data_IF_484743972107
#
_entry.id   IF_484743972107
#
_cell.length_a   1.000
_cell.length_b   1.000
_cell.length_c   1.000
_cell.angle_alpha   90.00
_cell.angle_beta   90.00
_cell.angle_gamma   90.00
#
_symmetry.space_group_name_H-M   'P 1'
#
loop_
_entity.id
_entity.type
_entity.pdbx_description
1 polymer ?
#
# COMPACT_ATOMS: atom_id res chain seq x y z
N UNK A 1 3.42 17.90 -26.58
CA UNK A 1 3.06 17.05 -25.65
C UNK A 1 3.81 17.45 -24.01
N UNK A 2 4.76 16.56 -23.91
CA UNK A 2 5.31 16.82 -22.45
C UNK A 2 5.83 18.41 -21.56
N UNK A 3 6.34 19.29 -22.79
CA UNK A 3 6.37 20.31 -22.52
C UNK A 3 5.31 21.59 -21.74
N UNK A 4 3.98 20.59 -22.32
CA UNK A 4 2.85 21.82 -21.93
C UNK A 4 1.93 20.82 -20.43
N UNK A 5 2.40 19.38 -20.23
CA UNK A 5 2.22 18.71 -19.37
C UNK A 5 1.98 18.90 -18.21
N UNK A 6 1.20 18.81 -16.99
CA UNK A 6 1.33 19.39 -15.98
C UNK A 6 2.44 18.73 -15.26
N UNK A 7 3.67 19.00 -14.24
CA UNK A 7 4.56 17.99 -13.67
C UNK A 7 4.33 17.53 -12.29
N UNK A 8 5.27 16.26 -12.05
CA UNK A 8 5.09 15.51 -10.79
C UNK A 8 6.51 15.06 -11.07
N UNK A 9 6.86 14.72 -10.28
CA UNK A 9 8.25 14.20 -9.50
C UNK A 9 7.79 13.64 -8.51
N UNK A 10 6.76 13.14 -7.82
CA UNK A 10 6.25 12.61 -7.07
C UNK A 10 6.05 11.09 -6.34
N UNK A 11 6.06 10.23 -7.72
CA UNK A 11 6.30 9.40 -8.20
C UNK A 11 7.67 8.46 -7.73
N UNK A 12 8.70 9.78 -8.56
CA UNK A 12 10.12 9.71 -8.80
C UNK A 12 10.41 9.95 -7.12
N UNK A 13 10.20 10.44 -6.51
CA UNK A 13 10.84 11.13 -4.68
C UNK A 13 10.08 9.57 -4.06
N UNK A 14 9.01 9.04 -4.37
CA UNK A 14 8.44 8.14 -3.12
C UNK A 14 9.10 6.80 -3.96
N UNK A 15 9.10 6.28 -4.63
CA UNK A 15 10.02 5.81 -5.19
C UNK A 15 11.64 5.62 -5.18
N UNK A 16 12.49 6.65 -4.75
CA UNK A 16 13.71 6.96 -4.09
C UNK A 16 13.53 6.72 -2.31
N UNK A 17 12.84 7.00 -1.71
CA UNK A 17 12.40 6.57 -0.53
C UNK A 17 12.22 5.23 -0.08
N UNK A 18 11.46 4.41 -0.95
CA UNK A 18 11.16 3.30 -1.10
C UNK A 18 12.39 2.46 -1.16
N UNK A 19 13.31 2.91 -2.09
CA UNK A 19 14.95 2.19 -2.17
C UNK A 19 15.49 2.79 -0.58
N UNK A 20 15.60 3.37 -0.63
CA UNK A 20 16.38 4.02 0.59
C UNK A 20 15.88 2.91 1.75
N UNK A 21 15.04 3.18 1.81
CA UNK A 21 14.33 2.32 3.44
C UNK A 21 14.57 1.02 2.94
N UNK A 22 14.62 -0.21 1.52
CA UNK A 22 15.41 -1.34 1.59
C UNK A 22 16.51 -1.49 1.99
N UNK A 23 17.44 -0.22 1.17
CA UNK A 23 18.59 -0.47 1.45
C UNK A 23 19.03 -0.25 3.16
N UNK A 24 17.91 0.26 3.72
CA UNK A 24 18.36 0.02 5.37
C UNK A 24 17.95 -0.64 6.21
N UNK A 25 17.03 -1.38 5.52
CA UNK A 25 15.91 -2.14 6.63
C UNK A 25 16.35 -3.54 6.02
N UNK A 26 16.67 -4.08 4.84
CA UNK A 26 17.52 -5.67 4.53
C UNK A 26 15.85 -6.05 4.20
N UNK A 27 16.15 -7.29 3.85
CA UNK A 27 14.47 -8.74 3.60
C UNK A 27 13.75 -8.42 5.18
N UNK A 28 12.88 -7.70 5.14
CA UNK A 28 11.63 -7.78 5.86
C UNK A 28 10.72 -8.76 6.10
N UNK A 29 10.59 -9.81 7.04
CA UNK A 29 9.37 -10.71 6.64
C UNK A 29 8.13 -10.31 6.01
N UNK A 30 7.79 -10.69 5.07
CA UNK A 30 6.34 -11.02 4.38
C UNK A 30 5.41 -11.22 5.41
N UNK A 31 4.11 -10.00 5.48
CA UNK A 31 2.82 -10.53 6.53
C UNK A 31 2.23 -11.94 5.72
N UNK A 32 1.97 -12.49 7.02
CA UNK A 32 1.50 -13.73 6.77
C UNK A 32 0.35 -13.81 6.02
N UNK A 33 -0.86 -12.81 6.10
CA UNK A 33 -1.92 -12.80 5.54
C UNK A 33 -2.15 -12.63 4.13
N UNK A 34 -0.87 -11.90 3.50
CA UNK A 34 0.03 -11.61 1.99
C UNK A 34 0.75 -12.71 1.40
N UNK A 35 1.07 -14.03 2.03
CA UNK A 35 1.75 -14.80 1.50
C UNK A 35 1.13 -16.17 0.81
N UNK A 36 1.74 -16.47 -0.13
CA UNK A 36 0.63 -17.36 -0.54
C UNK A 36 1.01 -18.45 -0.20
N UNK A 37 -0.05 -19.52 -0.10
CA UNK A 37 -0.15 -20.98 0.82
C UNK A 37 -0.58 -22.03 -0.30
N UNK A 38 0.41 -22.52 -1.03
CA UNK A 38 0.25 -23.64 -2.23
C UNK A 38 0.02 -24.81 -1.74
N UNK A 39 0.72 -25.25 -0.61
CA UNK A 39 0.87 -26.16 -0.28
C UNK A 39 0.15 -26.73 1.26
N UNK A 40 -0.23 -27.70 1.32
CA UNK A 40 -1.26 -27.58 2.73
C UNK A 40 -0.44 -27.21 4.00
N UNK A 41 1.20 -27.93 4.39
CA UNK A 41 2.11 -27.11 5.39
C UNK A 41 2.05 -26.04 5.10
N UNK A 42 2.19 -25.13 4.11
CA UNK A 42 2.03 -23.53 4.42
C UNK A 42 0.85 -23.31 4.74
N UNK A 43 -0.41 -24.01 4.15
CA UNK A 43 -1.87 -23.42 5.07
C UNK A 43 -1.92 -23.85 6.62
N UNK A 44 -1.15 -24.46 7.04
CA UNK A 44 -1.24 -25.05 8.57
C UNK A 44 -0.25 -23.98 9.33
N UNK A 45 0.78 -23.66 8.73
CA UNK A 45 2.08 -22.70 9.27
C UNK A 45 1.32 -21.32 8.82
N UNK A 46 -0.11 -21.09 8.66
CA UNK A 46 -0.84 -19.86 8.86
C UNK A 46 -0.67 -18.98 7.35
N UNK A 47 -0.14 -19.56 6.34
CA UNK A 47 0.22 -18.59 5.36
C UNK A 47 -1.16 -18.16 4.64
N UNK A 48 -1.46 -16.91 4.11
CA UNK A 48 -2.37 -16.52 3.54
C UNK A 48 -3.24 -16.75 4.67
N UNK A 49 -3.38 -16.88 5.85
CA UNK A 49 -4.77 -17.07 6.75
C UNK A 49 -5.04 -15.20 7.05
N UNK A 50 -6.18 -15.30 7.26
CA UNK A 50 -7.34 -13.94 7.47
C UNK A 50 -7.04 -12.62 6.01
N UNK A 51 -6.26 -13.81 5.49
CA UNK A 51 -6.09 -12.64 4.04
C UNK A 51 -7.82 -11.56 3.60
N UNK A 52 -7.82 -10.60 3.86
CA UNK A 52 -9.40 -10.37 3.35
C UNK A 52 -9.38 -9.68 1.79
N UNK A 53 -9.82 -10.13 0.75
CA UNK A 53 -9.77 -9.99 -0.77
C UNK A 53 -10.86 -9.06 -0.47
N UNK A 54 -10.06 -7.55 -1.16
CA UNK A 54 -10.84 -6.37 -1.30
C UNK A 54 -12.15 -6.48 -1.70
N UNK A 55 -12.60 -7.76 -3.03
CA UNK A 55 -13.36 -7.69 -4.00
C UNK A 55 -14.71 -7.80 -3.01
N UNK A 56 -14.64 -8.80 -1.82
CA UNK A 56 -15.53 -8.75 -0.90
C UNK A 56 -16.42 -8.09 -0.29
N UNK A 57 -15.38 -6.63 0.13
CA UNK A 57 -15.29 -5.44 0.80
C UNK A 57 -16.66 -4.43 -0.24
N UNK A 58 -17.67 -3.31 0.90
CA UNK A 58 -17.88 -2.37 0.41
C UNK A 58 -16.97 -1.25 -0.10
N UNK A 59 -17.19 -0.34 -1.29
CA UNK A 59 -16.28 -0.01 -1.71
C UNK A 59 -14.99 -0.44 -2.97
N UNK A 60 -15.00 -2.21 -2.65
CA UNK A 60 -14.00 -2.85 -3.04
C UNK A 60 -12.68 -2.73 -2.19
N UNK A 61 -12.99 -2.04 -0.99
CA UNK A 61 -11.66 -1.38 0.02
C UNK A 61 -12.24 -2.19 1.52
N UNK A 62 -10.62 -2.68 1.76
CA UNK A 62 -10.43 -3.33 2.70
C UNK A 62 -9.06 -2.54 3.65
N UNK A 63 -9.25 -2.10 4.80
CA UNK A 63 -8.20 -1.36 5.47
C UNK A 63 -7.19 -2.76 5.65
N UNK A 64 -6.67 -3.02 5.22
CA UNK A 64 -5.44 -3.92 5.72
C UNK A 64 -4.00 -3.61 5.32
N UNK A 65 -3.24 -3.90 6.30
CA UNK A 65 -1.84 -3.35 6.60
C UNK A 65 -1.30 -4.89 5.72
N UNK A 66 -0.20 -3.99 4.80
CA UNK A 66 0.30 -4.60 3.37
C UNK A 66 2.00 -4.20 3.70
N UNK A 67 2.86 -3.27 4.74
CA UNK A 67 3.70 -3.42 5.21
C UNK A 67 4.24 -4.35 6.42
N UNK A 68 5.25 -4.48 6.21
CA UNK A 68 6.03 -5.54 7.92
C UNK A 68 5.61 -4.58 9.09
N UNK A 69 5.80 -5.09 9.61
CA UNK A 69 5.29 -4.30 11.07
C UNK A 69 6.41 -3.29 11.13
N UNK A 70 7.62 -3.58 10.69
CA UNK A 70 8.53 -2.30 11.07
C UNK A 70 8.47 -1.14 10.31
N UNK A 71 7.87 -1.47 9.38
CA UNK A 71 7.07 -0.24 8.17
C UNK A 71 5.95 -0.12 8.49
N UNK A 72 5.42 -0.38 9.48
CA UNK A 72 3.79 0.20 9.79
C UNK A 72 3.43 1.74 9.73
N UNK A 73 2.28 1.57 8.78
CA UNK A 73 2.15 3.09 8.54
C UNK A 73 3.00 4.32 7.63
N UNK A 74 4.29 3.89 7.37
CA UNK A 74 4.59 4.18 6.27
C UNK A 74 4.29 4.25 4.95
N UNK A 75 4.42 5.91 4.71
CA UNK A 75 3.73 6.07 3.71
C UNK A 75 4.79 7.10 2.75
N UNK A 76 5.18 6.62 1.55
CA UNK A 76 6.12 6.77 0.19
C UNK A 76 5.73 7.70 -1.05
N UNK A 77 4.35 7.52 -0.90
CA UNK A 77 3.78 8.51 -2.16
C UNK A 77 2.97 9.63 -2.24
N UNK A 78 3.34 10.61 -1.92
CA UNK A 78 2.22 12.19 -1.99
C UNK A 78 2.27 12.95 -3.04
N UNK A 79 0.79 12.58 -3.70
CA UNK A 79 0.57 12.99 -4.71
C UNK A 79 0.63 14.56 -5.00
N UNK A 80 0.68 15.16 -5.81
CA UNK A 80 0.28 16.65 -5.96
C UNK A 80 -1.14 16.80 -6.47
N UNK A 81 -1.27 18.60 -5.85
CA UNK A 81 -2.21 18.63 -6.31
C UNK A 81 -2.60 19.05 -8.11
N UNK A 82 -1.38 18.57 -9.00
CA UNK A 82 -1.65 19.27 -10.22
C UNK A 82 -2.10 18.26 -11.17
N UNK A 83 -2.86 18.20 -12.14
CA UNK A 83 -3.25 17.22 -13.41
C UNK A 83 -4.02 16.47 -12.52
N UNK A 84 -4.06 15.11 -12.74
CA UNK A 84 -4.53 13.76 -13.04
C UNK A 84 -3.72 13.55 -11.28
N UNK A 85 -2.74 13.79 -10.67
CA UNK A 85 -2.75 13.72 -9.14
C UNK A 85 -3.83 14.08 -8.53
N UNK A 86 -4.82 15.22 -8.39
CA UNK A 86 -5.23 15.83 -7.75
C UNK A 86 -6.44 14.33 -7.40
N UNK A 87 -6.72 14.04 -8.51
CA UNK A 87 -7.92 13.16 -8.83
C UNK A 87 -7.48 11.52 -7.33
N UNK A 88 -5.70 10.86 -8.02
CA UNK A 88 -5.31 10.12 -6.82
C UNK A 88 -5.39 10.31 -5.59
N UNK A 89 -4.88 11.92 -5.13
CA UNK A 89 -4.95 12.16 -4.21
C UNK A 89 -6.35 12.27 -2.93
N UNK A 90 -7.24 12.54 -3.34
CA UNK A 90 -8.69 12.89 -3.35
C UNK A 90 -9.27 11.01 -2.83
N UNK A 91 -8.56 10.19 -3.66
CA UNK A 91 -9.24 8.77 -3.52
C UNK A 91 -8.27 8.23 -2.35
N UNK A 92 -7.30 8.37 -2.51
CA UNK A 92 -5.92 8.03 -1.17
C UNK A 92 -6.19 9.39 0.22
N UNK A 93 -7.10 10.22 0.10
CA UNK A 93 -7.78 10.41 1.25
C UNK A 93 -9.23 9.93 1.69
N UNK A 94 -10.11 9.75 1.03
CA UNK A 94 -11.02 8.63 0.87
C UNK A 94 -10.59 7.34 1.48
N UNK A 95 -9.73 6.50 1.12
CA UNK A 95 -9.22 5.40 1.76
C UNK A 95 -8.35 5.77 3.22
N UNK A 96 -7.88 6.80 3.20
CA UNK A 96 -7.34 6.98 4.78
C UNK A 96 -8.56 7.15 5.69
N UNK A 97 -9.38 8.00 5.53
CA UNK A 97 -10.73 8.31 6.43
C UNK A 97 -11.63 7.13 6.03
N UNK A 98 -11.49 5.94 5.06
CA UNK A 98 -12.43 4.47 5.33
C UNK A 98 -11.69 3.81 6.44
N UNK A 99 -10.50 3.95 6.06
CA UNK A 99 -9.46 3.02 7.48
C UNK A 99 -9.81 4.01 8.79
N UNK A 100 -9.67 4.66 8.76
CA UNK A 100 -9.98 5.34 10.21
C UNK A 100 -11.03 5.25 10.48
N UNK A 101 -12.20 4.85 10.18
CA UNK A 101 -13.68 4.68 10.62
C UNK A 101 -13.94 3.16 10.61
N UNK A 102 -13.11 2.32 10.09
CA UNK A 102 -13.10 0.98 9.81
C UNK A 102 -12.28 0.63 10.86
N UNK A 103 -10.95 1.25 11.32
CA UNK A 103 -10.16 0.56 12.52
C UNK A 103 -10.71 0.36 13.79
N UNK A 104 -10.62 -0.86 14.24
CA UNK A 104 -11.42 -1.51 15.79
C UNK A 104 -10.38 -0.32 16.56
#
# INVERSE_FOLDING_TARGET
>A
YLATASKSNALYTGYGRARETIGRTGALPVPLHIRNAPTGLMKDLGYGRDYLYAHDFEDAYVPQEYLPDALKGQSYYHPTERGYEKIIRERMDQWRKLRDKRRP
#
